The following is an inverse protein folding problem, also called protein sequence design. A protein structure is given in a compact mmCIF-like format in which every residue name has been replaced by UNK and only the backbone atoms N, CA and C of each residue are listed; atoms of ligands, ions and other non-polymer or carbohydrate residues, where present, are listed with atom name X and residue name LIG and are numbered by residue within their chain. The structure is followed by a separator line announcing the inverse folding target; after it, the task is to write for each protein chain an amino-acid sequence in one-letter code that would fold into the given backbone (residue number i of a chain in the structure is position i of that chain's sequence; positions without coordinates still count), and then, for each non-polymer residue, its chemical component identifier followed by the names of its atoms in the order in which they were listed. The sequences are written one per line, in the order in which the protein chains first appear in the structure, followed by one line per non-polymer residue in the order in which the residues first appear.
data_IF_342913099378
#
_entry.id   IF_342913099378
#
_cell.length_a   1.000
_cell.length_b   1.000
_cell.length_c   1.000
_cell.angle_alpha   90.00
_cell.angle_beta   90.00
_cell.angle_gamma   90.00
#
_symmetry.space_group_name_H-M   'P 1'
#
loop_
_entity.id
_entity.type
_entity.pdbx_description
1 polymer ?
#
# COMPACT_ATOMS: atom_id res chain seq x y z
N UNK A 1 4.96 -12.43 5.95
CA UNK A 1 5.12 -13.33 7.15
C UNK A 1 6.87 -13.61 7.35
N UNK A 2 7.69 -13.74 6.47
CA UNK A 2 9.18 -14.06 6.53
C UNK A 2 10.04 -13.27 7.45
N UNK A 3 9.69 -12.34 7.92
CA UNK A 3 10.30 -11.31 8.95
C UNK A 3 9.64 -12.13 10.01
N UNK A 4 8.26 -12.26 10.55
CA UNK A 4 7.51 -12.81 11.51
C UNK A 4 8.27 -14.22 11.72
N UNK A 5 8.26 -15.39 10.75
CA UNK A 5 9.13 -16.57 10.79
C UNK A 5 11.03 -16.41 11.77
N UNK A 6 11.39 -15.42 10.68
CA UNK A 6 12.93 -15.35 11.53
C UNK A 6 13.14 -14.98 13.14
N UNK A 7 12.23 -14.06 13.39
CA UNK A 7 11.65 -13.48 14.69
C UNK A 7 11.47 -14.56 15.49
N UNK A 8 10.75 -15.58 14.74
CA UNK A 8 10.57 -16.43 16.23
C UNK A 8 11.06 -17.98 15.68
N UNK A 9 12.10 -18.22 15.12
CA UNK A 9 13.21 -19.18 14.61
C UNK A 9 12.77 -20.02 13.93
N UNK A 10 11.55 -20.05 13.53
CA UNK A 10 10.30 -21.48 13.09
C UNK A 10 11.33 -22.06 11.52
N UNK A 11 12.00 -22.99 11.69
CA UNK A 11 12.27 -23.60 11.00
C UNK A 11 11.11 -24.15 9.90
N UNK A 12 11.99 -24.17 8.22
CA UNK A 12 11.10 -24.39 6.94
C UNK A 12 10.19 -25.68 7.01
N UNK A 13 10.82 -26.42 7.45
CA UNK A 13 10.55 -27.78 7.76
C UNK A 13 9.16 -27.95 9.09
N UNK A 14 9.10 -27.03 9.41
CA UNK A 14 7.77 -26.85 10.93
C UNK A 14 6.45 -27.02 10.35
N UNK A 15 6.20 -26.86 9.15
CA UNK A 15 4.93 -26.81 8.16
C UNK A 15 4.05 -25.72 8.82
N UNK A 16 4.16 -25.09 9.84
CA UNK A 16 3.46 -24.08 10.82
C UNK A 16 2.43 -23.38 9.57
N UNK A 17 1.46 -23.31 9.67
CA UNK A 17 0.36 -22.07 9.27
C UNK A 17 0.84 -20.87 9.64
N UNK A 18 0.08 -19.72 8.60
CA UNK A 18 1.16 -18.34 8.95
C UNK A 18 -0.77 -17.43 9.93
N UNK A 19 -1.76 -18.72 10.26
CA UNK A 19 -2.73 -17.81 10.86
C UNK A 19 -2.33 -18.46 12.30
N UNK A 20 -1.58 -19.09 12.84
CA UNK A 20 -1.01 -20.02 13.92
C UNK A 20 -0.36 -18.75 14.53
N UNK A 21 0.80 -18.43 13.75
CA UNK A 21 2.37 -17.60 13.72
C UNK A 21 1.10 -15.96 14.37
N UNK A 22 0.57 -16.00 13.67
CA UNK A 22 -0.26 -14.70 13.37
C UNK A 22 -1.00 -14.16 15.29
N UNK A 23 -1.62 -15.70 15.72
CA UNK A 23 -2.17 -16.17 16.97
C UNK A 23 -1.10 -15.73 17.93
N UNK A 24 -0.40 -16.32 17.90
CA UNK A 24 0.79 -16.57 18.77
C UNK A 24 1.55 -15.07 18.94
N UNK A 25 1.79 -14.20 17.99
CA UNK A 25 2.30 -12.66 18.09
C UNK A 25 1.35 -11.74 18.80
N UNK A 26 0.31 -12.40 18.99
CA UNK A 26 -1.16 -11.42 19.56
C UNK A 26 -0.80 -10.03 18.27
N UNK A 27 -1.05 -10.42 17.10
CA UNK A 27 -1.31 -9.53 15.65
C UNK A 27 -2.62 -9.29 15.38
N UNK A 28 -3.27 -8.67 15.62
CA UNK A 28 -4.59 -8.51 15.50
C UNK A 28 -4.70 -7.62 14.41
N UNK A 29 -3.53 -6.60 13.44
CA UNK A 29 -3.51 -5.78 12.92
C UNK A 29 -2.40 -6.17 11.80
N UNK A 30 -3.13 -6.72 10.48
CA UNK A 30 -2.42 -7.14 9.48
C UNK A 30 -1.49 -6.00 8.67
N UNK A 31 -0.32 -5.96 8.20
CA UNK A 31 0.06 -4.67 6.99
C UNK A 31 -0.83 -4.42 6.17
N UNK A 32 -1.83 -5.37 5.53
CA UNK A 32 -3.15 -5.19 4.94
C UNK A 32 -3.89 -4.07 5.54
N UNK A 33 -4.28 -3.45 7.09
CA UNK A 33 -4.19 -2.45 7.70
C UNK A 33 -4.20 -1.29 7.14
N UNK A 34 -2.75 -1.53 6.57
CA UNK A 34 -2.32 0.04 6.40
C UNK A 34 -3.03 0.32 4.65
N UNK A 35 -3.02 -0.64 3.43
CA UNK A 35 -3.39 -0.38 2.60
C UNK A 35 -5.09 0.34 2.46
N UNK A 36 -5.64 -0.12 3.24
CA UNK A 36 -6.81 0.13 3.84
C UNK A 36 -6.51 2.01 4.57
N UNK A 37 -6.21 2.06 5.22
CA UNK A 37 -5.89 4.11 5.55
C UNK A 37 -5.31 4.63 3.96
N UNK A 38 -4.62 3.93 3.92
CA UNK A 38 -4.15 4.42 2.43
C UNK A 38 -5.02 5.37 1.19
N UNK A 39 -6.36 3.95 1.45
CA UNK A 39 -7.83 4.39 0.38
C UNK A 39 -8.46 5.16 1.27
N UNK A 40 -8.69 5.09 2.30
CA UNK A 40 -9.41 5.71 3.13
C UNK A 40 -8.99 7.46 2.91
N UNK A 41 -7.45 7.72 2.92
CA UNK A 41 -7.14 8.70 3.12
C UNK A 41 -7.45 9.48 1.79
N UNK A 42 -6.57 8.11 0.31
CA UNK A 42 -7.07 8.98 -1.09
C UNK A 42 -8.60 9.29 -1.01
N UNK A 43 -9.14 8.31 -0.75
CA UNK A 43 -11.35 8.88 -0.66
C UNK A 43 -11.36 10.25 -0.36
N UNK A 44 -10.86 10.37 0.94
CA UNK A 44 -10.91 11.60 1.81
C UNK A 44 -10.39 12.63 0.50
N UNK A 45 -9.34 12.37 0.29
CA UNK A 45 -8.81 13.98 -0.90
C UNK A 45 -9.32 14.10 -1.69
N UNK A 46 -10.28 12.61 -3.02
CA UNK A 46 -10.43 12.39 -3.74
C UNK A 46 -12.34 13.22 -3.59
N UNK A 47 -12.90 13.05 -2.77
CA UNK A 47 -14.11 13.77 -2.36
C UNK A 47 -14.01 15.28 -1.68
N UNK A 48 -12.76 15.90 -1.38
CA UNK A 48 -12.89 17.29 -0.70
C UNK A 48 -13.11 18.48 -2.04
N UNK A 49 -13.99 18.83 -1.77
CA UNK A 49 -14.32 20.18 -3.05
C UNK A 49 -12.98 20.82 -2.73
N UNK A 50 -12.75 22.17 -4.23
CA UNK A 50 -11.98 22.61 -4.36
C UNK A 50 -10.38 22.61 -4.58
N UNK A 51 -9.76 22.87 -5.64
CA UNK A 51 -8.61 22.66 -5.86
C UNK A 51 -7.34 22.76 -4.69
N UNK A 52 -7.13 22.19 -3.86
CA UNK A 52 -6.67 21.93 -2.89
C UNK A 52 -5.42 21.28 -3.28
N UNK A 53 -3.87 21.90 -2.37
CA UNK A 53 -2.55 20.97 -2.74
C UNK A 53 -2.23 19.77 -2.77
N UNK A 54 -3.43 18.87 -1.63
CA UNK A 54 -3.21 17.76 -1.49
C UNK A 54 -3.58 16.96 -2.79
N UNK A 55 -4.92 17.57 -3.11
CA UNK A 55 -6.08 16.85 -5.29
C UNK A 55 -4.52 16.85 -5.50
N UNK A 56 -3.76 17.86 -6.03
CA UNK A 56 -3.12 18.78 -6.59
C UNK A 56 -1.94 17.49 -6.68
N UNK A 57 -1.32 17.25 -5.93
CA UNK A 57 -0.18 16.73 -5.27
C UNK A 57 -0.09 14.92 -5.38
N UNK A 58 -1.30 14.58 -5.41
CA UNK A 58 -2.00 13.27 -5.43
C UNK A 58 -2.24 13.04 -6.80
N UNK A 59 -3.03 13.55 -7.44
CA UNK A 59 -3.63 13.17 -8.91
C UNK A 59 -2.46 13.52 -9.81
N UNK A 60 -1.61 14.90 -9.55
CA UNK A 60 -0.47 15.89 -10.88
C UNK A 60 -0.32 14.71 -11.54
N UNK A 61 -0.48 14.22 -12.66
CA UNK A 61 0.64 13.88 -13.96
C UNK A 61 1.28 15.10 -14.05
N UNK A 62 2.33 15.09 -14.26
CA UNK A 62 3.82 16.44 -15.14
C UNK A 62 3.85 15.75 -16.11
N UNK A 63 3.96 15.96 -17.14
CA UNK A 63 3.70 15.80 -18.50
C UNK A 63 5.69 15.88 -18.65
N UNK A 64 6.03 14.57 -19.60
CA UNK A 64 7.02 14.28 -19.85
C UNK A 64 7.65 12.73 -19.22
N UNK A 65 8.93 12.85 -19.25
CA UNK A 65 9.51 11.48 -18.99
C UNK A 65 10.60 11.80 -17.74
N UNK A 66 10.25 10.98 -17.07
CA UNK A 66 10.83 11.23 -15.71
C UNK A 66 12.16 10.86 -15.96
N UNK A 67 13.23 11.76 -14.99
CA UNK A 67 15.03 11.20 -14.76
C UNK A 67 15.26 10.00 -14.39
N UNK A 68 16.21 9.37 -14.85
CA UNK A 68 16.95 8.11 -14.27
C UNK A 68 17.19 7.99 -12.71
N UNK A 69 16.85 7.34 -11.80
CA UNK A 69 16.92 7.74 -10.46
C UNK A 69 16.38 7.81 -9.49
N UNK A 70 14.94 8.52 -9.95
CA UNK A 70 13.63 8.72 -9.37
C UNK A 70 13.03 7.83 -9.34
N UNK A 71 12.10 7.48 -8.17
CA UNK A 71 11.08 6.55 -8.03
C UNK A 71 10.05 6.53 -9.43
N UNK A 72 10.28 5.76 -10.08
CA UNK A 72 9.20 5.80 -10.98
C UNK A 72 7.78 5.74 -10.70
N UNK A 73 6.99 5.63 -9.29
CA UNK A 73 5.97 4.98 -8.87
C UNK A 73 5.41 6.49 -8.24
N UNK A 74 4.20 6.65 -9.16
CA UNK A 74 3.56 7.43 -8.54
C UNK A 74 2.35 7.27 -7.76
N UNK A 75 2.00 7.87 -6.58
CA UNK A 75 0.69 7.50 -5.38
C UNK A 75 -0.46 6.93 -6.09
N UNK A 76 -0.82 7.24 -7.13
CA UNK A 76 -2.14 6.74 -8.19
C UNK A 76 -1.25 5.29 -8.61
N UNK A 77 -0.14 5.24 -8.62
CA UNK A 77 0.35 3.99 -9.91
C UNK A 77 0.49 2.86 -8.08
N UNK A 78 0.90 3.08 -7.01
CA UNK A 78 1.07 2.36 -5.94
C UNK A 78 -0.60 1.92 -5.37
N UNK A 79 -1.65 2.72 -5.95
CA UNK A 79 -3.19 2.51 -5.73
C UNK A 79 -3.37 1.55 -7.08
N UNK A 80 -2.99 1.96 -8.10
CA UNK A 80 -3.52 0.51 -9.30
C UNK A 80 -2.35 -0.70 -9.28
N UNK A 81 -1.51 -0.63 -8.55
CA UNK A 81 -0.64 -1.95 -8.46
C UNK A 81 -1.47 -2.65 -7.03
N UNK A 82 -1.50 -2.28 -6.13
CA UNK A 82 -2.23 -2.42 -5.05
C UNK A 82 -3.85 -3.10 -4.91
N UNK A 83 -4.79 -2.58 -5.76
CA UNK A 83 -5.79 -2.79 -6.17
C UNK A 83 -6.12 -3.34 -7.40
N UNK A 84 -4.96 -4.16 -8.34
CA UNK A 84 -4.88 -4.67 -9.39
C UNK A 84 -6.28 -3.94 -10.41
N UNK A 85 -6.50 -3.01 -10.24
CA UNK A 85 -7.74 -2.37 -11.21
C UNK A 85 -7.29 -1.09 -11.77
N UNK A 86 -7.56 -1.18 -13.15
CA UNK A 86 -7.36 0.07 -13.98
C UNK A 86 -8.37 1.42 -13.56
N UNK A 87 -7.56 2.02 -12.73
CA UNK A 87 -8.09 3.11 -12.61
C UNK A 87 -8.43 4.25 -14.18
N UNK A 88 -9.79 4.56 -13.99
CA UNK A 88 -9.55 5.79 -14.98
C UNK A 88 -9.91 6.84 -14.39
N UNK A 89 -8.96 7.19 -15.57
CA UNK A 89 -8.65 8.75 -15.53
C UNK A 89 -9.88 9.77 -16.27
N UNK A 90 -10.24 10.29 -15.45
CA UNK A 90 -11.11 11.82 -16.04
C UNK A 90 -10.96 12.44 -17.23
#
# INVERSE_FOLDING_TARGET
MWCWRRTLRIPWTAHRTNVSILRQLKITRRLSTCLKRILEYFGHIARRDGDNLEKIVVTGKVEGKRPRGRSPIRWSDQLRTALDTKVHTA
#
